data_IF_199805862188
#
_entry.id   IF_199805862188
#
_cell.length_a   1.000
_cell.length_b   1.000
_cell.length_c   1.000
_cell.angle_alpha   90.00
_cell.angle_beta   90.00
_cell.angle_gamma   90.00
#
_symmetry.space_group_name_H-M   'P 1'
#
loop_
_entity.id
_entity.type
_entity.pdbx_description
1 polymer ?
#
# COMPACT_ATOMS: atom_id res chain seq x y z
N UNK A 1 32.61 21.14 -47.66
CA UNK A 1 32.52 22.20 -46.54
C UNK A 1 33.49 22.34 -45.50
N UNK A 2 33.90 23.47 -45.08
CA UNK A 2 35.28 24.06 -44.51
C UNK A 2 35.21 23.50 -43.17
N UNK A 3 36.33 23.40 -42.77
CA UNK A 3 36.35 22.64 -41.52
C UNK A 3 36.18 23.14 -40.45
N UNK A 4 36.01 24.48 -40.47
CA UNK A 4 35.09 25.47 -39.19
C UNK A 4 33.56 25.21 -39.12
N UNK A 5 32.85 24.95 -40.27
CA UNK A 5 31.80 24.54 -40.21
C UNK A 5 31.38 23.01 -39.99
N UNK A 6 32.32 22.66 -40.06
CA UNK A 6 31.92 20.52 -39.58
C UNK A 6 32.40 21.10 -38.10
N UNK A 7 33.18 21.84 -37.27
CA UNK A 7 33.30 21.69 -35.91
C UNK A 7 32.09 22.02 -35.16
N UNK A 8 31.36 23.33 -36.38
CA UNK A 8 30.11 24.37 -35.61
C UNK A 8 29.07 23.23 -35.07
N UNK A 9 29.08 22.29 -36.71
CA UNK A 9 27.93 21.34 -36.86
C UNK A 9 27.97 20.02 -35.73
N UNK A 10 29.10 20.03 -35.33
CA UNK A 10 29.45 18.83 -34.25
C UNK A 10 29.32 19.51 -32.97
N UNK A 11 29.64 20.80 -32.91
CA UNK A 11 29.02 21.18 -31.15
C UNK A 11 27.74 21.20 -31.27
N UNK A 12 27.39 21.88 -32.24
CA UNK A 12 25.80 22.27 -32.37
C UNK A 12 24.71 20.95 -31.99
N UNK A 13 25.28 19.40 -32.53
CA UNK A 13 24.61 18.69 -32.54
C UNK A 13 25.02 18.07 -31.07
N UNK A 14 26.16 18.02 -30.42
CA UNK A 14 26.72 17.34 -29.34
C UNK A 14 25.36 18.70 -27.95
N UNK A 15 25.96 19.60 -28.12
CA UNK A 15 25.11 20.67 -27.28
C UNK A 15 23.39 20.38 -27.29
N UNK A 16 23.06 20.45 -28.19
CA UNK A 16 21.42 19.80 -28.34
C UNK A 16 20.92 18.77 -27.74
N UNK A 17 21.92 17.50 -28.02
CA UNK A 17 21.83 16.06 -27.41
C UNK A 17 21.94 16.28 -25.87
N UNK A 18 23.04 16.80 -25.61
CA UNK A 18 22.89 16.97 -23.59
C UNK A 18 22.12 17.70 -23.24
N UNK A 19 21.49 19.09 -24.08
CA UNK A 19 20.21 19.52 -23.88
C UNK A 19 18.72 18.84 -23.57
N UNK A 20 18.86 17.82 -24.71
CA UNK A 20 17.70 16.70 -24.67
C UNK A 20 17.83 15.83 -23.96
N UNK A 21 19.16 15.10 -23.39
CA UNK A 21 19.21 14.37 -22.43
C UNK A 21 19.00 14.81 -20.96
N UNK A 22 19.36 16.04 -20.47
CA UNK A 22 19.11 16.69 -19.18
C UNK A 22 17.64 17.12 -19.13
N UNK A 23 16.95 17.27 -20.10
CA UNK A 23 15.71 17.59 -19.99
C UNK A 23 15.02 16.17 -19.74
N UNK A 24 15.08 15.48 -20.96
CA UNK A 24 14.45 14.01 -20.63
C UNK A 24 14.39 13.35 -19.55
N UNK A 25 15.64 13.08 -18.71
CA UNK A 25 16.71 12.25 -17.70
C UNK A 25 15.60 13.48 -16.13
N UNK A 26 15.82 14.53 -16.52
CA UNK A 26 15.40 15.18 -15.23
C UNK A 26 13.40 14.65 -14.81
N UNK A 27 13.03 15.02 -15.91
CA UNK A 27 11.39 14.56 -16.24
C UNK A 27 11.17 13.17 -16.17
N UNK A 28 12.13 12.08 -16.90
CA UNK A 28 11.75 10.37 -16.06
C UNK A 28 12.45 10.82 -14.23
N UNK A 29 13.55 10.91 -13.95
CA UNK A 29 13.38 10.76 -12.40
C UNK A 29 12.31 11.56 -11.73
N UNK A 30 11.86 12.47 -11.97
CA UNK A 30 10.72 12.89 -11.50
C UNK A 30 9.32 12.01 -11.69
N UNK A 31 8.93 11.07 -12.93
CA UNK A 31 8.04 10.85 -12.90
C UNK A 31 8.25 9.36 -12.33
N UNK A 32 9.25 8.87 -12.15
CA UNK A 32 9.67 7.82 -11.57
C UNK A 32 9.61 7.89 -9.93
N UNK A 33 9.69 9.09 -9.60
CA UNK A 33 9.64 9.25 -8.01
C UNK A 33 8.01 9.73 -7.75
N UNK A 34 7.00 9.19 -8.70
CA UNK A 34 5.97 9.06 -8.33
C UNK A 34 5.59 7.30 -8.30
N UNK A 35 5.59 6.77 -7.13
CA UNK A 35 5.33 5.73 -7.16
C UNK A 35 4.14 5.11 -7.73
N UNK A 36 3.21 4.15 -7.95
CA UNK A 36 2.42 3.89 -8.73
C UNK A 36 1.44 3.73 -7.24
N UNK A 37 0.03 4.10 -7.33
CA UNK A 37 -0.89 4.55 -6.09
C UNK A 37 -1.29 3.02 -5.55
N UNK A 38 -0.89 2.55 -4.43
CA UNK A 38 -1.82 2.03 -3.78
C UNK A 38 -3.28 2.31 -3.27
N UNK A 39 -4.08 1.92 -3.80
CA UNK A 39 -5.97 2.55 -4.13
C UNK A 39 -6.51 0.99 -3.40
N UNK A 40 -6.50 1.45 -1.94
CA UNK A 40 -7.31 0.49 -1.34
C UNK A 40 -8.57 0.14 -2.20
N UNK A 41 -9.58 -0.98 -2.13
CA UNK A 41 -10.60 -1.43 -2.70
C UNK A 41 -11.39 -2.28 -2.38
N UNK A 42 -12.23 -2.34 -1.76
CA UNK A 42 -12.58 -3.10 -0.51
C UNK A 42 -13.64 -4.18 -1.17
N UNK A 43 -13.87 -4.20 -2.37
CA UNK A 43 -14.54 -5.39 -2.78
C UNK A 43 -13.28 -6.59 -3.16
N UNK A 44 -12.29 -6.25 -3.95
CA UNK A 44 -10.90 -6.99 -4.03
C UNK A 44 -10.36 -7.57 -2.85
N UNK A 45 -10.52 -6.45 -1.69
CA UNK A 45 -9.75 -7.07 -0.52
C UNK A 45 -10.62 -8.20 -0.01
N UNK A 46 -11.93 -8.15 -0.11
CA UNK A 46 -12.57 -9.32 0.18
C UNK A 46 -12.35 -10.34 -0.16
N UNK A 47 -12.62 -10.12 -1.84
CA UNK A 47 -11.90 -11.38 -2.32
C UNK A 47 -10.78 -11.97 -2.37
N UNK A 48 -9.83 -10.92 -2.44
CA UNK A 48 -8.28 -11.87 -1.80
C UNK A 48 -7.99 -12.05 -0.54
N UNK A 49 -8.56 -12.13 0.45
CA UNK A 49 -8.92 -12.14 1.95
C UNK A 49 -9.59 -13.80 2.01
N UNK A 50 -10.70 -13.94 1.18
CA UNK A 50 -11.31 -14.85 1.51
C UNK A 50 -11.15 -15.91 0.88
N UNK A 51 -9.94 -16.12 -0.62
CA UNK A 51 -8.94 -17.15 -1.13
C UNK A 51 -7.66 -17.53 -0.47
N UNK A 52 -7.62 -17.03 1.20
CA UNK A 52 -6.39 -16.95 1.47
C UNK A 52 -6.74 -17.43 3.19
N UNK A 53 -8.22 -17.38 3.48
CA UNK A 53 -8.54 -18.04 4.96
C UNK A 53 -8.79 -19.31 4.60
N UNK A 54 -8.39 -20.38 6.04
CA UNK A 54 -8.14 -21.66 6.43
C UNK A 54 -9.73 -22.04 5.98
N UNK A 55 -9.84 -23.33 5.21
CA UNK A 55 -11.27 -24.01 5.02
C UNK A 55 -12.20 -23.57 6.32
N UNK A 56 -11.32 -23.63 7.24
CA UNK A 56 -12.15 -23.66 8.83
C UNK A 56 -13.03 -22.49 9.07
N UNK A 57 -11.82 -21.33 9.05
CA UNK A 57 -12.15 -20.17 8.67
C UNK A 57 -13.64 -19.71 7.91
N UNK A 58 -13.63 -20.53 6.36
CA UNK A 58 -14.20 -19.80 5.21
C UNK A 58 -15.30 -20.73 5.79
N UNK A 59 -15.39 -21.54 6.39
CA UNK A 59 -16.95 -22.38 6.55
C UNK A 59 -17.97 -21.88 7.47
N UNK A 60 -17.22 -20.77 8.83
CA UNK A 60 -17.58 -20.02 9.79
C UNK A 60 -17.94 -18.42 9.33
N UNK A 61 -17.41 -17.84 8.77
CA UNK A 61 -17.25 -16.01 8.30
C UNK A 61 -18.39 -16.17 6.68
N UNK A 62 -19.22 -15.45 6.74
CA UNK A 62 -19.70 -15.06 5.80
C UNK A 62 -19.34 -14.09 5.29
N UNK A 63 -19.14 -13.28 4.24
CA UNK A 63 -19.09 -12.18 3.08
C UNK A 63 -19.18 -11.50 3.51
N UNK A 64 -20.28 -10.84 4.19
CA UNK A 64 -21.05 -9.73 4.75
C UNK A 64 -20.29 -9.21 6.35
N UNK A 65 -20.03 -10.50 7.00
CA UNK A 65 -18.94 -10.18 7.89
C UNK A 65 -18.00 -10.23 7.84
N UNK A 66 -17.32 -11.02 6.47
CA UNK A 66 -15.72 -10.41 6.39
C UNK A 66 -15.71 -9.15 5.79
N UNK A 67 -16.67 -8.51 5.14
CA UNK A 67 -16.78 -6.79 4.60
C UNK A 67 -16.85 -6.21 5.82
N UNK A 68 -17.55 -6.44 7.08
CA UNK A 68 -17.50 -5.52 8.27
C UNK A 68 -16.62 -5.18 9.02
N UNK A 69 -15.52 -6.88 9.21
CA UNK A 69 -14.22 -6.97 9.58
C UNK A 69 -13.35 -5.94 9.21
N UNK A 70 -13.62 -5.79 7.52
CA UNK A 70 -12.46 -4.96 6.77
C UNK A 70 -12.81 -3.70 6.97
N UNK A 71 -14.01 -3.04 6.85
CA UNK A 71 -14.58 -2.10 7.28
C UNK A 71 -14.19 -1.35 8.52
N UNK A 72 -14.32 -2.44 10.03
CA UNK A 72 -14.06 -2.01 10.69
C UNK A 72 -12.20 -1.49 10.62
N UNK A 73 -11.51 -2.49 10.55
CA UNK A 73 -10.00 -2.16 10.36
C UNK A 73 -9.84 -1.09 9.44
N UNK A 74 -10.41 -0.91 8.21
CA UNK A 74 -9.86 0.27 7.99
C UNK A 74 -10.67 1.97 8.59
N UNK A 75 -11.64 1.91 9.41
CA UNK A 75 -11.67 2.82 10.42
C UNK A 75 -10.96 2.85 11.53
N UNK A 76 -10.01 1.58 11.90
CA UNK A 76 -9.27 1.43 12.83
C UNK A 76 -8.44 2.57 12.31
N UNK A 77 -8.07 1.98 11.14
CA UNK A 77 -6.69 2.81 10.58
C UNK A 77 -6.91 4.42 10.40
N UNK A 78 -8.24 4.77 10.42
CA UNK A 78 -8.17 5.80 9.80
C UNK A 78 -8.42 6.71 11.44
N UNK A 79 -9.00 6.07 12.47
CA UNK A 79 -8.92 6.69 13.79
C UNK A 79 -7.43 6.56 14.57
N UNK A 80 -6.10 6.27 13.79
CA UNK A 80 -5.45 6.66 14.25
C UNK A 80 -4.44 7.30 13.35
N UNK A 81 -5.42 7.63 12.01
CA UNK A 81 -4.55 8.93 11.58
C UNK A 81 -3.77 8.69 10.52
N UNK A 82 -3.96 7.63 10.11
CA UNK A 82 -2.55 6.35 9.37
C UNK A 82 -3.48 6.80 7.61
N UNK A 83 -4.34 6.81 7.71
CA UNK A 83 -4.72 7.10 6.28
C UNK A 83 -5.32 8.19 5.36
N UNK A 84 -4.12 8.68 4.27
CA UNK A 84 -4.70 10.22 3.85
C UNK A 84 -5.83 10.66 3.75
N UNK A 85 -5.94 12.11 4.65
CA UNK A 85 -6.96 12.70 3.86
C UNK A 85 -7.49 12.84 2.69
N UNK A 86 -6.29 13.05 1.73
CA UNK A 86 -6.85 13.08 0.28
C UNK A 86 -5.86 12.58 -0.32
N UNK A 87 -6.36 12.16 -2.10
CA UNK A 87 -5.34 11.44 -2.70
C UNK A 87 -4.51 12.57 -3.14
N UNK A 88 -3.44 12.74 -2.79
CA UNK A 88 -2.57 14.16 -3.05
C UNK A 88 -1.05 13.80 -3.96
N UNK A 89 -1.17 13.77 -5.44
CA UNK A 89 -0.04 14.01 -6.22
C UNK A 89 0.91 14.61 -5.03
N UNK A 90 1.95 13.13 -4.51
CA UNK A 90 3.04 14.28 -4.04
C UNK A 90 4.51 13.25 -4.09
N UNK A 91 5.41 13.36 -4.19
CA UNK A 91 6.48 12.66 -4.25
C UNK A 91 6.68 11.46 -2.76
N UNK A 92 7.03 9.97 -2.98
CA UNK A 92 6.75 9.45 -1.77
C UNK A 92 7.84 9.83 -0.95
N UNK A 93 7.76 10.46 0.55
CA UNK A 93 8.63 10.45 1.16
C UNK A 93 7.89 10.32 2.56
N UNK A 94 8.70 9.46 3.28
CA UNK A 94 8.49 9.10 4.86
C UNK A 94 9.49 10.16 5.43
N UNK A 95 8.46 10.93 6.12
CA UNK A 95 8.67 11.66 7.50
C UNK A 95 8.88 10.91 8.39
N UNK A 96 8.07 9.93 8.61
CA UNK A 96 7.30 9.29 10.10
C UNK A 96 7.89 7.61 9.88
N UNK A 97 8.07 6.22 10.67
CA UNK A 97 7.98 5.38 10.35
C UNK A 97 7.31 4.62 11.64
N UNK A 98 5.98 4.35 10.71
CA UNK A 98 4.82 3.78 12.05
C UNK A 98 5.17 2.68 12.04
N UNK A 99 5.36 1.37 12.92
CA UNK A 99 4.96 -0.02 13.35
C UNK A 99 4.05 -0.35 14.12
N UNK A 100 2.99 -1.19 13.30
CA UNK A 100 1.83 -1.77 14.38
C UNK A 100 1.66 -3.12 14.46
N UNK A 101 1.40 -3.48 15.90
CA UNK A 101 1.50 -4.86 15.69
C UNK A 101 0.16 -5.58 15.42
N UNK A 102 0.47 -6.70 15.22
CA UNK A 102 -0.73 -7.36 14.54
C UNK A 102 -1.65 -8.16 15.74
N UNK A 103 -1.44 -7.71 16.75
CA UNK A 103 -1.97 -8.22 18.16
C UNK A 103 -3.17 -7.31 18.50
N UNK A 104 -2.55 -6.06 18.37
CA UNK A 104 -3.14 -4.58 18.37
C UNK A 104 -4.12 -4.48 18.01
N UNK A 105 -4.35 -4.98 16.28
CA UNK A 105 -5.10 -4.80 15.30
C UNK A 105 -6.24 -6.12 15.90
N UNK A 106 -5.89 -7.44 16.08
CA UNK A 106 -6.78 -8.40 16.45
C UNK A 106 -7.46 -8.53 17.27
N UNK A 107 -6.93 -7.70 18.98
CA UNK A 107 -7.63 -7.15 19.81
C UNK A 107 -8.69 -6.33 19.92
N UNK A 108 -8.32 -5.17 18.90
CA UNK A 108 -9.50 -4.40 18.31
C UNK A 108 -10.57 -4.99 18.05
N UNK A 109 -10.09 -5.60 16.85
CA UNK A 109 -11.75 -6.08 15.83
C UNK A 109 -12.46 -7.20 16.31
N UNK A 110 -11.38 -7.88 17.47
CA UNK A 110 -12.13 -9.02 18.40
C UNK A 110 -13.45 -8.27 19.19
N UNK A 111 -12.87 -6.91 20.17
CA UNK A 111 -14.22 -6.50 20.94
C UNK A 111 -15.00 -5.25 19.50
N UNK A 112 -14.49 -4.80 18.49
CA UNK A 112 -15.96 -4.54 17.25
C UNK A 112 -16.55 -5.84 16.95
N UNK A 113 -16.09 -7.07 16.46
CA UNK A 113 -16.83 -8.13 16.30
C UNK A 113 -18.41 -8.46 17.19
N UNK A 114 -17.84 -8.27 18.70
CA UNK A 114 -19.18 -8.50 19.73
C UNK A 114 -19.63 -7.04 19.59
N UNK A 115 -19.49 -6.01 19.78
CA UNK A 115 -20.41 -5.12 19.50
C UNK A 115 -21.02 -5.07 18.02
N UNK A 116 -20.77 -5.83 17.14
CA UNK A 116 -21.60 -5.34 15.92
C UNK A 116 -21.99 -7.20 15.62
N UNK A 117 -22.49 -7.71 16.75
CA UNK A 117 -23.37 -8.90 17.03
C UNK A 117 -22.43 -10.27 15.30
N UNK A 118 -21.41 -10.15 15.63
CA UNK A 118 -20.81 -11.65 14.82
C UNK A 118 -20.47 -12.74 15.43
N UNK A 119 -20.99 -13.41 15.52
CA UNK A 119 -21.59 -14.58 16.61
C UNK A 119 -20.52 -15.71 16.31
N UNK A 120 -20.21 -15.61 15.57
CA UNK A 120 -19.25 -17.04 14.90
C UNK A 120 -18.12 -16.81 14.71
N UNK A 121 -17.32 -15.78 14.95
CA UNK A 121 -15.57 -15.31 15.16
C UNK A 121 -15.28 -15.89 16.47
N UNK A 122 -14.00 -17.46 16.55
CA UNK A 122 -12.89 -17.36 16.85
C UNK A 122 -11.84 -16.49 16.89
N UNK A 123 -10.86 -16.46 18.14
CA UNK A 123 -10.29 -15.65 17.99
C UNK A 123 -9.32 -16.13 17.27
N UNK A 124 -9.11 -17.13 17.14
CA UNK A 124 -8.46 -17.76 15.47
C UNK A 124 -8.89 -17.57 14.60
N UNK A 125 -9.65 -17.06 14.19
CA UNK A 125 -10.50 -16.81 12.59
C UNK A 125 -10.22 -14.96 12.53
N UNK A 126 -10.05 -14.57 13.76
CA UNK A 126 -10.01 -12.93 13.28
C UNK A 126 -8.63 -12.91 13.19
N UNK A 127 -7.65 -13.74 13.66
CA UNK A 127 -5.72 -13.53 13.37
C UNK A 127 -5.87 -14.06 11.88
N UNK A 128 -6.43 -14.96 11.82
CA UNK A 128 -6.49 -15.16 9.85
C UNK A 128 -7.03 -14.14 8.91
N UNK A 129 -8.18 -13.68 9.59
CA UNK A 129 -8.66 -12.24 8.90
C UNK A 129 -7.56 -11.14 8.99
N UNK A 130 -7.28 -10.74 10.19
CA UNK A 130 -5.92 -10.40 9.63
C UNK A 130 -4.63 -10.34 9.57
N UNK A 131 -4.33 -11.05 9.24
CA UNK A 131 -3.03 -11.71 8.65
C UNK A 131 -3.33 -11.51 7.02
N UNK A 132 -4.49 -12.06 6.63
CA UNK A 132 -4.79 -12.03 4.99
C UNK A 132 -4.90 -10.59 5.12
N UNK A 133 -5.19 -9.94 5.41
CA UNK A 133 -5.89 -8.26 5.26
C UNK A 133 -4.36 -7.64 4.94
N UNK A 134 -3.86 -7.60 5.96
CA UNK A 134 -2.25 -7.43 5.94
C UNK A 134 -1.53 -7.25 5.30
N UNK A 135 -1.41 -8.85 4.51
CA UNK A 135 -0.93 -9.63 3.66
C UNK A 135 -1.70 -8.72 1.86
N UNK A 136 -3.07 -8.15 1.96
CA UNK A 136 -3.02 -7.50 1.28
C UNK A 136 -2.65 -6.29 0.50
N UNK A 137 -2.64 -5.64 1.51
CA UNK A 137 -1.43 -4.32 1.69
C UNK A 137 -0.57 -3.84 1.31
N UNK A 138 0.16 -5.30 2.00
CA UNK A 138 1.49 -5.82 1.25
C UNK A 138 1.79 -5.93 -0.44
N UNK A 139 0.75 -6.53 -0.82
CA UNK A 139 0.66 -6.94 -1.93
C UNK A 139 0.40 -5.53 -2.63
N UNK A 140 -0.38 -4.82 -2.55
CA UNK A 140 -1.27 -3.34 -3.41
C UNK A 140 0.21 -2.48 -2.73
N UNK A 141 1.34 -2.25 -2.10
CA UNK A 141 2.37 -1.48 -1.89
C UNK A 141 1.79 -0.69 -0.85
N UNK A 142 0.67 -0.66 0.05
CA UNK A 142 0.41 -0.21 0.90
C UNK A 142 0.88 0.19 2.13
N UNK A 143 2.06 -1.08 2.87
CA UNK A 143 2.92 -0.68 3.49
C UNK A 143 4.69 -1.50 3.40
N UNK A 144 4.93 -0.51 4.09
CA UNK A 144 6.38 -1.48 3.68
C UNK A 144 6.76 -2.70 4.58
N UNK A 145 8.26 -3.33 4.36
CA UNK A 145 8.41 -4.52 4.77
C UNK A 145 8.00 -4.58 6.24
N UNK A 146 7.97 -5.52 6.60
CA UNK A 146 7.67 -6.27 8.11
C UNK A 146 9.15 -5.90 9.21
N UNK A 147 8.74 -4.56 10.02
CA UNK A 147 9.99 -4.60 11.10
C UNK A 147 10.03 -5.98 11.90
N UNK A 148 11.34 -6.23 11.96
CA UNK A 148 11.71 -7.44 12.53
C UNK A 148 11.79 -7.31 13.91
N UNK A 149 11.33 -7.97 14.73
CA UNK A 149 11.49 -8.14 16.58
C UNK A 149 12.65 -7.45 17.12
N UNK A 150 13.86 -7.01 16.59
CA UNK A 150 15.57 -6.38 16.62
C UNK A 150 15.10 -4.95 15.97
N UNK A 151 14.70 -4.18 15.57
CA UNK A 151 13.73 -2.98 14.99
C UNK A 151 13.12 -1.84 16.11
N UNK A 152 12.69 -2.57 17.00
CA UNK A 152 11.76 -2.00 18.04
C UNK A 152 12.22 -2.21 19.41
#
# INVERSE_FOLDING_TARGET
MDGVTIAFSVLAALASFVIAAVVIGREARRLDSVAPRAVYDLDQAIEFVADRLPAETQARLTFDELRVLLKLHMRWIHDKGLQPADVIDRPQDITEVIVLGEETLTAYLLGKAEESRIEVLDDVDVVHVVRAHLAYFEMIGAVGPSASSNDL
#
